data_IF_791103012716
#
_entry.id   IF_791103012716
#
_cell.length_a   1.000
_cell.length_b   1.000
_cell.length_c   1.000
_cell.angle_alpha   90.00
_cell.angle_beta   90.00
_cell.angle_gamma   90.00
#
_symmetry.space_group_name_H-M   'P 1'
#
loop_
_entity.id
_entity.type
_entity.pdbx_description
1 polymer ?
#
# COMPACT_ATOMS: atom_id res chain seq x y z
N UNK A 1 -10.58 1.25 -34.35
CA UNK A 1 -11.03 0.13 -33.19
C UNK A 1 -9.65 0.66 -32.79
N UNK A 2 -9.98 1.33 -31.95
CA UNK A 2 -9.02 2.06 -30.89
C UNK A 2 -8.97 1.42 -29.47
N UNK A 3 -8.68 0.56 -28.50
CA UNK A 3 -9.09 -0.36 -27.59
C UNK A 3 -7.78 0.67 -26.66
N UNK A 4 -8.15 1.72 -26.30
CA UNK A 4 -7.10 2.09 -24.80
C UNK A 4 -7.02 1.04 -24.08
N UNK A 5 -5.65 0.32 -23.96
CA UNK A 5 -5.25 -0.99 -22.88
C UNK A 5 -4.93 0.13 -21.73
N UNK A 6 -5.27 0.43 -20.83
CA UNK A 6 -5.45 1.22 -19.80
C UNK A 6 -4.00 -0.17 -19.13
N UNK A 7 -2.82 0.83 -19.43
CA UNK A 7 -1.51 0.06 -18.81
C UNK A 7 -1.29 0.57 -17.38
N UNK A 8 -2.16 -0.25 -16.38
CA UNK A 8 -1.89 -0.55 -15.04
C UNK A 8 -0.80 -0.95 -14.23
N UNK A 9 -0.07 0.50 -14.64
CA UNK A 9 1.30 0.04 -13.77
C UNK A 9 1.66 -0.81 -12.65
N UNK A 10 2.40 -1.66 -12.78
CA UNK A 10 2.33 -2.42 -11.29
C UNK A 10 2.53 -1.47 -10.49
N UNK A 11 1.41 -1.00 -9.54
CA UNK A 11 1.31 -0.57 -8.02
C UNK A 11 3.05 -1.32 -7.14
N UNK A 12 3.74 -0.54 -7.06
CA UNK A 12 4.89 -0.71 -5.97
C UNK A 12 4.53 0.87 -5.37
N UNK A 13 4.59 0.23 -4.03
CA UNK A 13 4.29 1.45 -2.86
C UNK A 13 5.83 2.37 -3.23
N UNK A 14 5.81 3.61 -3.89
CA UNK A 14 6.75 4.30 -4.13
C UNK A 14 6.88 4.93 -2.79
N UNK A 15 6.78 5.20 -1.84
CA UNK A 15 7.15 5.62 -0.73
C UNK A 15 8.19 4.93 -0.15
N UNK A 16 7.89 3.30 -0.15
CA UNK A 16 8.77 2.37 0.78
C UNK A 16 9.73 2.47 -0.26
N UNK A 17 9.81 2.75 -1.40
CA UNK A 17 10.76 2.43 -2.73
C UNK A 17 11.33 3.46 -2.91
N UNK A 18 11.61 4.71 -2.27
CA UNK A 18 12.33 5.83 -2.53
C UNK A 18 13.39 5.85 -0.98
N UNK A 19 12.99 4.53 0.61
CA UNK A 19 14.00 4.67 1.25
C UNK A 19 15.01 4.06 0.76
N UNK A 20 16.10 4.82 1.55
CA UNK A 20 17.43 4.05 1.41
C UNK A 20 17.66 2.69 2.16
N UNK A 21 18.24 1.53 1.65
CA UNK A 21 17.95 -0.38 1.92
C UNK A 21 18.37 -0.05 3.33
N UNK A 22 19.15 0.92 4.11
CA UNK A 22 18.83 0.57 5.83
C UNK A 22 18.02 0.73 6.38
N UNK A 23 17.57 1.61 5.52
CA UNK A 23 15.76 2.43 6.52
C UNK A 23 15.14 1.33 6.26
N UNK A 24 14.68 0.81 5.07
CA UNK A 24 13.81 -0.01 4.69
C UNK A 24 13.97 -1.34 5.98
N UNK A 25 15.32 -1.97 5.98
CA UNK A 25 15.59 -3.28 6.51
C UNK A 25 14.80 -2.53 8.23
N UNK A 26 15.08 -1.21 8.63
CA UNK A 26 14.42 -1.21 9.68
C UNK A 26 13.15 -1.33 10.02
N UNK A 27 12.38 -0.65 8.92
CA UNK A 27 10.62 -1.49 8.90
C UNK A 27 10.32 -3.11 8.44
N UNK A 28 11.04 -3.47 7.80
CA UNK A 28 10.93 -4.69 7.30
C UNK A 28 9.92 -5.71 8.45
N UNK A 29 10.70 -5.70 9.57
CA UNK A 29 10.16 -6.59 10.76
C UNK A 29 8.60 -6.18 11.00
N UNK A 30 7.98 -4.98 10.84
CA UNK A 30 6.99 -4.39 11.26
C UNK A 30 6.05 -4.34 10.08
N UNK A 31 6.57 -4.66 9.00
CA UNK A 31 5.73 -4.39 7.42
C UNK A 31 5.03 -6.32 7.50
N UNK A 32 3.87 -6.16 7.45
CA UNK A 32 2.72 -7.05 6.62
C UNK A 32 2.01 -6.49 6.03
N UNK A 33 2.05 -7.80 4.76
CA UNK A 33 0.87 -7.76 3.59
C UNK A 33 -0.57 -7.69 4.13
N UNK A 34 -1.21 -6.79 3.82
CA UNK A 34 -2.26 -7.18 4.39
C UNK A 34 -3.35 -6.68 3.11
N UNK A 35 -4.68 -7.92 2.38
CA UNK A 35 -5.85 -8.07 1.56
C UNK A 35 -6.72 -7.00 2.31
N UNK A 36 -7.05 -6.17 1.43
CA UNK A 36 -8.13 -5.66 1.93
C UNK A 36 -10.01 -5.94 0.50
N UNK A 37 -10.65 -6.07 0.69
CA UNK A 37 -11.68 -6.18 -0.08
C UNK A 37 -12.35 -4.95 -0.41
N UNK A 38 -12.86 -4.81 -1.46
CA UNK A 38 -13.12 -3.52 -2.26
C UNK A 38 -15.20 -3.17 -1.22
N UNK A 39 -14.75 -1.93 -0.76
CA UNK A 39 -16.14 -1.77 0.22
C UNK A 39 -15.32 -1.46 1.57
N UNK A 40 -14.18 -2.48 1.77
CA UNK A 40 -13.92 -2.89 3.79
C UNK A 40 -14.02 -1.07 3.86
N UNK A 41 -14.26 -1.24 5.11
CA UNK A 41 -13.88 0.04 6.39
C UNK A 41 -13.41 -0.48 6.71
N UNK A 42 -11.85 0.27 6.61
CA UNK A 42 -10.39 -0.06 7.50
C UNK A 42 -10.46 0.46 9.11
N UNK A 43 -11.42 1.52 8.95
CA UNK A 43 -11.29 2.49 10.26
C UNK A 43 -13.08 3.26 10.17
N UNK A 44 -13.19 3.34 11.37
CA UNK A 44 -14.96 4.32 11.64
C UNK A 44 -14.43 4.99 12.44
N UNK A 45 -15.37 6.25 12.22
CA UNK A 45 -15.37 7.77 13.04
C UNK A 45 -15.06 7.13 14.56
N UNK A 46 -13.80 7.68 14.97
CA UNK A 46 -13.47 7.44 16.82
C UNK A 46 -12.59 6.54 16.89
N UNK A 47 -12.39 5.62 15.86
CA UNK A 47 -11.86 4.99 16.24
C UNK A 47 -10.34 5.28 16.00
N UNK A 48 -9.38 5.37 17.09
CA UNK A 48 -8.38 5.15 16.99
C UNK A 48 -6.86 4.34 16.21
N UNK A 49 -6.39 5.70 15.63
CA UNK A 49 -5.13 5.02 14.26
C UNK A 49 -4.26 4.58 14.88
N UNK A 50 -4.21 3.32 14.88
CA UNK A 50 -2.77 2.24 15.47
C UNK A 50 -1.89 1.85 14.14
N UNK A 51 -2.11 2.21 13.13
CA UNK A 51 -1.55 1.33 11.97
C UNK A 51 -1.28 2.27 11.26
N UNK A 52 -0.14 2.27 10.29
CA UNK A 52 0.28 2.87 8.80
C UNK A 52 0.13 1.80 8.07
N UNK A 53 -0.58 2.43 6.89
CA UNK A 53 -0.59 1.31 5.38
C UNK A 53 -0.17 2.08 4.35
N UNK A 54 0.41 0.75 3.47
CA UNK A 54 1.58 1.35 2.24
C UNK A 54 0.64 0.48 1.02
N UNK A 55 -0.07 1.26 0.12
CA UNK A 55 -0.71 0.55 -0.87
C UNK A 55 0.14 -0.02 -1.72
N UNK A 56 -0.22 -1.25 -2.17
CA UNK A 56 1.06 -2.33 -2.56
C UNK A 56 0.37 -2.47 -4.36
N UNK A 57 -0.79 -2.70 -3.86
CA UNK A 57 -1.95 -3.24 -5.16
C UNK A 57 -2.89 -2.44 -5.24
N UNK A 58 -3.73 -2.28 -6.53
CA UNK A 58 -5.29 -1.23 -6.26
C UNK A 58 -5.73 -1.40 -8.32
#
# INVERSE_FOLDING_TARGET
MHDTVHNFSTVSNKLLGVLPKEEFVLLQPHLKTCNFRLGQIIYNESDSINNVYFPNMG
#
